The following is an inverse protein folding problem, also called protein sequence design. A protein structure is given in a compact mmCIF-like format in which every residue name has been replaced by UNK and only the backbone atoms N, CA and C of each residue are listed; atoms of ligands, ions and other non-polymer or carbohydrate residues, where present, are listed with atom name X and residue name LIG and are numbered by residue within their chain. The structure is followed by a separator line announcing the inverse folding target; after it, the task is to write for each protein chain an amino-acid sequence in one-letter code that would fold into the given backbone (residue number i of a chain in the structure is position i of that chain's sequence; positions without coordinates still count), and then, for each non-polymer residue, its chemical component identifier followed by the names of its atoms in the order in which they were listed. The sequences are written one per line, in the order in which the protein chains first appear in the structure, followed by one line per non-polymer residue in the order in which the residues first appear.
data_IF_493455392257
#
_entry.id   IF_493455392257
#
_cell.length_a   1.000
_cell.length_b   1.000
_cell.length_c   1.000
_cell.angle_alpha   90.00
_cell.angle_beta   90.00
_cell.angle_gamma   90.00
#
_symmetry.space_group_name_H-M   'P 1'
#
loop_
_entity.id
_entity.type
_entity.pdbx_description
1 polymer ?
#
# COMPACT_ATOMS: atom_id res chain seq x y z
N UNK A 1 3.55 18.60 9.79
CA UNK A 1 2.48 17.50 9.87
C UNK A 1 2.74 16.57 8.69
N UNK A 2 2.15 15.80 8.63
CA UNK A 2 2.35 14.22 7.63
C UNK A 2 1.02 14.60 7.10
N UNK A 3 0.35 14.77 6.22
CA UNK A 3 -0.93 14.74 5.49
C UNK A 3 -1.41 12.98 4.91
N UNK A 4 -2.08 12.34 5.50
CA UNK A 4 -2.75 10.97 5.33
C UNK A 4 -3.55 11.54 3.98
N UNK A 5 -3.62 10.97 2.88
CA UNK A 5 -3.75 11.09 1.70
C UNK A 5 -4.33 9.71 0.89
N UNK A 6 -5.46 9.33 0.52
CA UNK A 6 -5.85 8.17 -0.61
C UNK A 6 -6.00 9.16 -2.26
N UNK A 7 -6.09 7.93 -3.43
CA UNK A 7 -6.58 8.47 -4.87
C UNK A 7 -5.64 8.60 -5.63
N UNK A 8 -4.66 8.50 -5.45
CA UNK A 8 -3.04 8.85 -6.25
C UNK A 8 -2.64 10.03 -6.56
N UNK A 9 -1.91 10.03 -7.38
CA UNK A 9 -0.31 11.11 -7.05
C UNK A 9 -0.88 12.00 -7.20
N UNK A 10 -2.06 12.62 -8.56
CA UNK A 10 -2.41 14.37 -8.72
C UNK A 10 -3.44 14.41 -7.41
N UNK A 11 -4.25 13.45 -7.06
CA UNK A 11 -4.72 13.85 -5.51
C UNK A 11 -3.72 14.58 -4.47
N UNK A 12 -2.82 13.65 -4.27
CA UNK A 12 -1.54 13.96 -3.46
C UNK A 12 -1.22 15.36 -4.13
N UNK A 13 -0.90 15.32 -4.94
CA UNK A 13 -0.52 17.07 -5.36
C UNK A 13 -0.92 18.32 -5.09
N UNK A 14 -2.48 17.96 -5.59
CA UNK A 14 -3.35 19.05 -4.74
C UNK A 14 -2.97 19.54 -3.51
N UNK A 15 -3.57 18.16 -2.71
CA UNK A 15 -4.08 18.67 -1.14
C UNK A 15 -2.55 19.22 -0.90
N UNK A 16 -1.48 18.99 -1.19
CA UNK A 16 -0.79 19.31 -0.58
C UNK A 16 -0.19 20.56 -1.24
N UNK A 17 -0.54 21.28 -2.35
CA UNK A 17 -0.18 22.73 -2.57
C UNK A 17 -1.42 23.18 -2.10
N UNK A 18 -2.22 22.92 -1.94
CA UNK A 18 -3.43 23.61 -1.39
C UNK A 18 -3.15 23.75 0.69
N UNK A 19 -2.39 22.98 1.09
CA UNK A 19 -1.96 23.48 2.59
C UNK A 19 -0.80 24.40 2.81
N UNK A 20 0.18 23.59 1.82
CA UNK A 20 1.47 24.79 1.66
C UNK A 20 1.00 26.34 0.99
N UNK A 21 -0.09 26.32 0.38
CA UNK A 21 -0.50 27.98 0.14
C UNK A 21 -1.27 28.62 1.13
N UNK A 22 -1.59 27.70 2.33
CA UNK A 22 -2.43 28.33 3.44
C UNK A 22 -1.39 28.02 4.64
N UNK A 23 -0.14 28.31 4.24
CA UNK A 23 1.21 28.31 5.36
C UNK A 23 0.97 27.34 5.74
N UNK A 24 0.76 26.39 5.86
CA UNK A 24 0.49 24.70 6.60
C UNK A 24 2.33 24.02 6.23
N UNK A 25 3.10 23.95 7.51
CA UNK A 25 4.59 23.37 7.43
C UNK A 25 4.00 21.62 7.19
N UNK A 26 4.09 21.08 5.54
CA UNK A 26 3.92 20.12 5.78
C UNK A 26 5.31 19.58 5.24
N UNK A 27 5.89 18.22 5.73
CA UNK A 27 6.50 17.35 5.65
C UNK A 27 6.74 16.01 5.04
N UNK A 28 5.28 15.76 5.10
CA UNK A 28 5.22 14.35 3.98
C UNK A 28 3.77 14.38 3.88
N UNK A 29 3.82 12.72 2.79
CA UNK A 29 2.78 12.41 2.33
C UNK A 29 2.60 11.01 3.20
N UNK A 30 1.45 10.44 3.72
CA UNK A 30 1.26 9.34 3.84
C UNK A 30 -0.15 9.01 2.77
N UNK A 31 0.21 7.52 2.16
CA UNK A 31 -0.33 7.19 1.35
C UNK A 31 -0.67 5.63 1.22
N UNK A 32 -2.21 5.31 2.20
CA UNK A 32 -1.80 3.63 2.07
C UNK A 32 -2.03 3.17 0.99
N UNK A 33 -3.17 3.44 0.07
CA UNK A 33 -3.46 2.87 -1.43
C UNK A 33 -2.60 3.32 -2.37
N UNK A 34 -1.07 3.24 -1.89
CA UNK A 34 -0.06 3.31 -2.94
C UNK A 34 0.60 1.81 -3.53
N UNK A 35 0.09 0.55 -3.12
CA UNK A 35 -0.34 -0.62 -3.43
C UNK A 35 -1.69 -0.95 -4.13
N UNK A 36 -2.33 0.06 -4.59
CA UNK A 36 -3.57 -0.20 -5.18
C UNK A 36 -5.10 -0.34 -4.08
N UNK A 37 -5.97 -0.38 -4.97
CA UNK A 37 -7.33 -0.12 -4.07
C UNK A 37 -8.34 -1.79 -4.85
N UNK A 38 -8.70 -2.52 -3.61
CA UNK A 38 -9.66 -3.75 -3.46
C UNK A 38 -10.74 -2.94 -3.12
N UNK A 39 -12.14 -3.00 -4.23
CA UNK A 39 -13.54 -3.28 -3.87
C UNK A 39 -13.82 -4.07 -2.80
N UNK A 40 -14.96 -3.81 -1.81
CA UNK A 40 -15.22 -5.10 -1.02
C UNK A 40 -17.12 -4.12 -0.62
N UNK A 41 -17.92 -5.09 -0.09
CA UNK A 41 -19.20 -4.17 0.28
C UNK A 41 -19.24 -3.29 1.46
N UNK A 42 -17.90 -3.48 2.50
CA UNK A 42 -17.24 -2.46 3.57
C UNK A 42 -16.95 -1.49 2.91
N UNK A 43 -16.49 -1.00 1.45
CA UNK A 43 -15.97 -0.06 0.63
C UNK A 43 -14.88 -0.68 0.34
N UNK A 44 -14.01 1.02 0.16
CA UNK A 44 -12.10 0.61 -0.40
C UNK A 44 -11.25 0.37 0.68
N UNK A 45 -10.70 -0.45 0.29
CA UNK A 45 -9.40 -1.36 1.47
C UNK A 45 -8.18 -1.06 0.34
N UNK A 46 -7.15 -0.85 1.25
CA UNK A 46 -5.70 -1.52 0.65
C UNK A 46 -5.65 -2.55 0.11
N UNK A 47 -5.27 -3.14 -1.38
CA UNK A 47 -4.79 -4.05 -1.79
C UNK A 47 -3.53 -4.34 -1.75
N UNK A 48 -3.17 -5.80 -0.58
CA UNK A 48 -2.04 -6.40 0.37
C UNK A 48 -1.29 -6.81 -1.06
N UNK A 49 -0.54 -6.44 -1.48
CA UNK A 49 0.63 -6.68 -2.67
C UNK A 49 1.79 -5.34 -2.41
N UNK A 50 2.43 -5.83 -1.58
CA UNK A 50 3.18 -4.55 -1.16
C UNK A 50 4.42 -4.28 -2.29
N UNK A 51 4.26 -3.82 -3.55
CA UNK A 51 4.30 -2.91 -4.38
C UNK A 51 4.16 -1.95 -5.23
N UNK A 52 4.37 -0.76 -5.79
CA UNK A 52 3.72 -0.12 -6.14
C UNK A 52 2.86 0.31 -7.30
N UNK A 53 1.52 0.68 -7.36
CA UNK A 53 0.31 0.29 -8.47
C UNK A 53 0.79 1.95 -8.93
N UNK A 54 1.32 1.72 -10.46
CA UNK A 54 1.15 2.68 -10.91
C UNK A 54 0.02 2.91 -11.74
N UNK A 55 -0.91 2.33 -11.94
CA UNK A 55 -1.95 2.81 -12.59
C UNK A 55 -2.97 3.33 -11.19
N UNK A 56 -2.75 3.33 -10.15
CA UNK A 56 -3.60 4.13 -9.43
C UNK A 56 -2.86 5.37 -8.62
N UNK A 57 -1.25 5.34 -9.07
CA UNK A 57 0.20 6.43 -8.75
C UNK A 57 0.79 6.63 -9.77
N UNK A 58 0.29 7.02 -10.71
CA UNK A 58 1.02 7.49 -11.90
C UNK A 58 2.22 8.41 -11.58
N UNK A 59 3.85 7.88 -12.67
CA UNK A 59 5.11 8.47 -12.22
C UNK A 59 5.09 8.94 -10.52
N UNK A 60 4.88 8.22 -9.58
CA UNK A 60 5.28 8.23 -8.18
C UNK A 60 6.74 8.33 -7.88
N UNK A 61 7.40 7.35 -8.65
CA UNK A 61 9.02 7.65 -8.78
C UNK A 61 9.27 8.41 -9.02
N UNK A 62 8.72 9.46 -9.68
CA UNK A 62 9.93 10.88 -10.41
C UNK A 62 8.77 12.24 -9.74
N UNK A 63 7.50 11.83 -8.76
CA UNK A 63 6.99 12.91 -7.82
C UNK A 63 7.63 12.74 -6.39
N UNK A 64 8.35 11.52 -5.71
CA UNK A 64 8.68 11.73 -4.93
C UNK A 64 10.19 11.72 -4.44
N UNK A 65 10.78 12.08 -5.86
CA UNK A 65 12.22 12.62 -6.02
C UNK A 65 12.06 14.21 -6.15
N UNK A 66 11.09 15.05 -6.51
CA UNK A 66 10.33 15.93 -6.65
C UNK A 66 10.07 16.86 -5.28
N UNK A 67 9.13 15.89 -4.77
CA UNK A 67 8.83 15.94 -3.36
C UNK A 67 9.84 16.24 -1.82
N UNK A 68 10.66 15.20 -2.33
CA UNK A 68 11.51 15.27 -1.21
C UNK A 68 12.71 16.44 -1.22
N UNK A 69 13.16 17.01 -2.98
CA UNK A 69 13.83 18.19 -3.00
C UNK A 69 13.03 19.26 -2.53
N UNK A 70 11.66 19.53 -2.09
CA UNK A 70 10.54 20.34 -1.51
C UNK A 70 10.71 20.14 -0.25
N UNK A 71 11.63 19.09 0.45
CA UNK A 71 10.91 18.87 2.08
C UNK A 71 10.34 17.87 2.03
N UNK A 72 9.70 17.39 1.06
CA UNK A 72 8.20 16.34 1.84
C UNK A 72 8.70 15.00 1.63
N UNK A 73 8.45 13.91 2.81
CA UNK A 73 9.22 12.49 2.61
C UNK A 73 7.28 11.70 2.38
N UNK A 74 7.54 11.23 1.00
CA UNK A 74 6.85 10.10 0.60
C UNK A 74 6.44 9.33 1.89
N UNK A 75 5.64 8.47 2.12
CA UNK A 75 5.36 7.39 2.96
C UNK A 75 4.40 6.51 2.63
N UNK A 76 4.82 4.89 2.55
CA UNK A 76 3.89 3.80 2.14
C UNK A 76 3.25 3.05 2.87
N UNK A 77 2.75 1.97 2.90
CA UNK A 77 2.06 1.45 4.06
C UNK A 77 2.09 -0.38 3.52
N UNK A 78 2.88 -1.25 4.75
CA UNK A 78 2.79 -2.33 4.47
C UNK A 78 2.42 -3.02 5.77
N UNK A 79 1.57 -4.61 5.33
CA UNK A 79 1.68 -5.42 6.64
C UNK A 79 1.98 -7.29 6.58
N UNK A 80 1.90 -7.59 7.58
CA UNK A 80 2.86 -9.05 7.52
C UNK A 80 2.14 -9.91 6.49
N UNK A 81 1.05 -9.61 6.07
CA UNK A 81 -0.11 -10.68 4.92
C UNK A 81 0.12 -10.65 3.81
N UNK A 82 -0.05 -10.85 2.85
CA UNK A 82 -0.07 -11.01 1.27
C UNK A 82 -1.33 -11.58 0.52
N UNK A 83 -1.83 -10.90 -0.16
CA UNK A 83 -3.38 -11.18 -0.61
C UNK A 83 -3.36 -12.49 -1.89
N UNK A 84 -4.01 -13.52 -1.51
CA UNK A 84 -3.86 -14.60 -2.06
C UNK A 84 -4.33 -14.70 -3.76
N UNK A 85 -4.52 -13.72 -4.20
CA UNK A 85 -4.92 -13.61 -5.53
C UNK A 85 -4.36 -12.26 -6.04
N UNK A 86 -2.60 -12.52 -5.26
CA UNK A 86 -1.64 -11.47 -5.87
C UNK A 86 -0.72 -11.71 -6.10
N UNK A 87 0.80 -11.42 -7.06
CA UNK A 87 1.75 -12.16 -7.00
C UNK A 87 2.81 -12.67 -5.90
N UNK A 88 3.00 -11.42 -4.75
CA UNK A 88 3.82 -11.84 -3.99
C UNK A 88 3.58 -13.40 -2.81
N UNK A 89 1.57 -13.43 -3.07
CA UNK A 89 1.47 -14.55 -1.85
C UNK A 89 1.94 -15.93 -2.54
N UNK A 90 1.80 -15.71 -4.54
CA UNK A 90 2.35 -16.65 -4.95
C UNK A 90 3.42 -17.36 -5.13
N UNK A 91 4.70 -15.92 -5.18
CA UNK A 91 5.84 -16.20 -4.97
C UNK A 91 6.26 -16.86 -3.31
N UNK A 92 5.87 -16.25 -2.09
CA UNK A 92 6.06 -16.92 -1.09
C UNK A 92 5.09 -18.10 -0.93
N UNK A 93 4.14 -18.88 -1.76
CA UNK A 93 3.73 -20.03 -1.77
C UNK A 93 5.08 -20.87 -2.21
N UNK A 94 5.45 -20.52 -3.48
CA UNK A 94 6.32 -21.58 -4.08
C UNK A 94 7.69 -21.46 -3.21
N UNK A 95 8.16 -20.78 -2.77
CA UNK A 95 9.11 -20.29 -1.66
C UNK A 95 8.85 -21.00 -0.27
N UNK A 96 7.67 -21.82 0.19
CA UNK A 96 7.64 -21.89 1.36
C UNK A 96 7.84 -20.88 2.54
N UNK A 97 7.41 -19.66 2.07
CA UNK A 97 7.32 -18.72 3.31
C UNK A 97 6.34 -18.65 4.02
N UNK A 98 5.32 -19.35 3.89
CA UNK A 98 3.86 -19.18 4.26
C UNK A 98 3.51 -19.75 5.90
N UNK A 99 2.83 -19.07 6.28
CA UNK A 99 2.74 -20.11 7.40
C UNK A 99 1.95 -21.46 7.08
N UNK A 100 2.15 -22.95 7.40
CA UNK A 100 0.76 -23.86 7.39
C UNK A 100 -0.10 -24.09 8.12
N UNK A 101 -1.07 -24.71 7.67
CA UNK A 101 -2.17 -25.20 8.11
C UNK A 101 -2.14 -26.94 9.16
N UNK A 102 -2.82 -27.27 10.00
CA UNK A 102 -2.43 -28.51 10.59
C UNK A 102 -2.77 -29.59 9.09
N UNK A 103 -3.27 -29.33 8.23
CA UNK A 103 -2.88 -30.40 6.86
C UNK A 103 -1.43 -30.22 6.49
N UNK A 104 -0.68 -28.90 6.60
CA UNK A 104 0.39 -28.63 5.60
C UNK A 104 0.22 -28.31 4.71
N UNK A 105 -1.05 -27.30 4.84
CA UNK A 105 -0.91 -26.67 2.96
C UNK A 105 -0.76 -24.90 3.83
N UNK A 106 -1.31 -24.45 2.97
CA UNK A 106 -0.69 -22.62 3.25
C UNK A 106 -2.29 -22.11 4.18
N UNK A 107 -1.61 -21.31 5.29
CA UNK A 107 -2.59 -21.18 6.22
C UNK A 107 -2.96 -19.22 5.16
N UNK A 108 -4.11 -19.33 5.11
CA UNK A 108 -4.83 -18.21 4.51
C UNK A 108 -5.98 -17.71 5.19
N UNK A 109 -6.02 -16.54 5.88
CA UNK A 109 -6.65 -15.73 6.82
C UNK A 109 -7.81 -14.81 6.12
N UNK A 110 -9.37 -15.46 6.33
CA UNK A 110 -10.05 -14.59 5.61
C UNK A 110 -10.17 -12.97 6.62
N UNK A 111 -10.17 -11.84 5.42
CA UNK A 111 -10.35 -10.56 6.00
C UNK A 111 -11.59 -10.02 5.79
N UNK A 112 -12.90 -10.85 5.31
CA UNK A 112 -14.25 -9.86 4.59
C UNK A 112 -13.61 -10.15 3.34
N UNK A 113 -14.33 -10.21 2.82
CA UNK A 113 -14.29 -10.93 0.87
C UNK A 113 -13.00 -11.00 -0.05
N UNK A 114 -11.36 -11.14 1.12
CA UNK A 114 -10.89 -12.08 0.09
C UNK A 114 -9.49 -12.42 1.67
N UNK A 115 -8.85 -12.87 1.19
CA UNK A 115 -7.41 -13.82 1.60
C UNK A 115 -6.57 -13.48 1.99
N UNK A 116 -5.41 -13.91 2.59
CA UNK A 116 -4.31 -13.24 2.96
C UNK A 116 -3.26 -14.01 3.81
N UNK A 117 -2.37 -15.00 3.02
CA UNK A 117 -1.41 -15.59 3.18
C UNK A 117 -0.63 -15.11 4.48
N UNK A 118 -0.22 -15.78 5.32
CA UNK A 118 0.61 -15.29 6.62
C UNK A 118 2.11 -15.38 6.49
N UNK A 119 2.76 -14.03 6.20
CA UNK A 119 4.20 -14.48 6.02
C UNK A 119 4.96 -14.92 7.24
N UNK A 120 5.51 -16.22 7.47
CA UNK A 120 6.97 -16.42 8.49
C UNK A 120 7.96 -16.36 8.27
N UNK A 121 8.44 -15.83 9.32
CA UNK A 121 9.76 -15.40 9.73
C UNK A 121 10.59 -16.80 9.94
N UNK A 122 11.66 -17.18 8.93
CA UNK A 122 12.16 -18.36 9.73
C UNK A 122 12.98 -18.75 11.39
#
# INVERSE_FOLDING_TARGET
MTLGIQGGTEVCQKKLDTMRNAGVKVNGIWAQDWSGIRMTSFGKRVMWNWKWNSENYPQLDSCIKQWNQEGVQFLAYINPYVASDKDLCEEAAKRGYLAKDAAGGDYLVEFGEFYGGVVRSH
#
